data_IF_279133317737
#
_entry.id   IF_279133317737
#
_cell.length_a   1.000
_cell.length_b   1.000
_cell.length_c   1.000
_cell.angle_alpha   90.00
_cell.angle_beta   90.00
_cell.angle_gamma   90.00
#
_symmetry.space_group_name_H-M   'P 1'
#
loop_
_entity.id
_entity.type
_entity.pdbx_description
1 polymer ?
#
# COMPACT_ATOMS: atom_id res chain seq x y z
N UNK A 1 -41.78 38.63 -32.75
CA UNK A 1 -40.89 39.14 -31.60
C UNK A 1 -40.79 37.87 -30.49
N UNK A 2 -42.15 37.41 -30.14
CA UNK A 2 -42.51 36.73 -28.67
C UNK A 2 -41.78 35.04 -29.11
N UNK A 3 -41.48 34.89 -30.21
CA UNK A 3 -41.10 33.19 -30.64
C UNK A 3 -39.40 33.17 -30.05
N UNK A 4 -38.33 34.41 -30.73
CA UNK A 4 -37.20 34.13 -30.54
C UNK A 4 -36.84 33.95 -28.93
N UNK A 5 -37.51 34.75 -28.13
CA UNK A 5 -37.52 34.39 -26.59
C UNK A 5 -37.89 33.55 -25.98
N UNK A 6 -38.75 32.64 -26.55
CA UNK A 6 -39.27 31.38 -25.94
C UNK A 6 -38.19 30.31 -26.11
N UNK A 7 -37.52 30.54 -27.31
CA UNK A 7 -36.62 29.56 -27.68
C UNK A 7 -35.03 29.66 -27.21
N UNK A 8 -34.88 31.34 -26.80
CA UNK A 8 -33.99 31.64 -25.89
C UNK A 8 -34.06 31.28 -24.53
N UNK A 9 -35.20 31.28 -23.91
CA UNK A 9 -34.98 30.74 -22.68
C UNK A 9 -35.19 29.08 -22.21
N UNK A 10 -35.76 28.45 -23.50
CA UNK A 10 -35.69 27.40 -22.93
C UNK A 10 -34.27 26.53 -23.63
N UNK A 11 -33.21 26.82 -24.10
CA UNK A 11 -32.30 26.79 -24.61
C UNK A 11 -31.35 27.46 -23.18
N UNK A 12 -31.54 28.46 -22.90
CA UNK A 12 -30.86 28.37 -21.40
C UNK A 12 -31.60 27.82 -20.20
N UNK A 13 -32.45 27.42 -20.19
CA UNK A 13 -32.82 26.16 -19.36
C UNK A 13 -32.57 24.86 -19.53
N UNK A 14 -32.02 24.39 -20.67
CA UNK A 14 -31.09 23.03 -20.97
C UNK A 14 -29.86 23.27 -20.84
N UNK A 15 -28.88 24.34 -21.03
CA UNK A 15 -27.56 24.97 -21.04
C UNK A 15 -27.53 24.79 -19.50
N UNK A 16 -28.40 25.10 -18.47
CA UNK A 16 -28.55 24.97 -17.03
C UNK A 16 -28.56 24.12 -16.36
N UNK A 17 -29.64 22.81 -16.87
CA UNK A 17 -29.69 22.20 -16.66
C UNK A 17 -28.37 20.97 -17.01
N UNK A 18 -28.07 20.95 -18.15
CA UNK A 18 -26.28 20.86 -18.63
C UNK A 18 -25.48 20.65 -17.83
N UNK A 19 -25.20 22.25 -17.30
CA UNK A 19 -24.05 22.71 -16.45
C UNK A 19 -24.32 21.69 -14.76
N UNK A 20 -25.46 21.68 -14.75
CA UNK A 20 -26.12 21.27 -13.22
C UNK A 20 -25.59 19.91 -13.19
N UNK A 21 -25.76 19.05 -14.28
CA UNK A 21 -25.45 18.02 -14.26
C UNK A 21 -23.97 17.75 -14.31
N UNK A 22 -23.10 18.16 -14.99
CA UNK A 22 -21.65 18.08 -15.67
C UNK A 22 -21.05 18.49 -13.67
N UNK A 23 -21.59 19.18 -13.55
CA UNK A 23 -21.26 20.24 -12.10
C UNK A 23 -20.89 18.23 -11.27
N UNK A 24 -22.32 18.26 -10.69
CA UNK A 24 -22.64 16.66 -10.22
C UNK A 24 -21.94 16.02 -10.44
N UNK A 25 -21.21 15.17 -11.82
CA UNK A 25 -20.38 14.29 -12.15
C UNK A 25 -18.92 14.70 -11.94
N UNK A 26 -18.59 16.08 -11.92
CA UNK A 26 -17.15 16.59 -11.50
C UNK A 26 -17.11 16.28 -9.97
N UNK A 27 -18.04 16.78 -9.09
CA UNK A 27 -18.07 16.34 -7.61
C UNK A 27 -18.07 14.84 -7.37
N UNK A 28 -18.84 14.34 -8.29
CA UNK A 28 -18.71 12.94 -7.75
C UNK A 28 -17.60 12.15 -7.92
N UNK A 29 -16.86 12.60 -8.83
CA UNK A 29 -15.39 12.01 -9.33
C UNK A 29 -14.30 12.08 -8.10
N UNK A 30 -14.28 13.57 -7.97
CA UNK A 30 -13.63 14.03 -6.47
C UNK A 30 -13.88 13.63 -5.60
N UNK A 31 -14.85 13.30 -5.54
CA UNK A 31 -15.18 12.68 -3.69
C UNK A 31 -14.56 11.37 -4.00
N UNK A 32 -14.92 10.94 -5.00
CA UNK A 32 -14.41 8.85 -4.96
C UNK A 32 -12.64 9.44 -5.38
N UNK A 33 -12.12 10.20 -5.85
CA UNK A 33 -10.19 10.56 -5.70
C UNK A 33 -9.88 10.55 -4.80
N UNK A 34 -10.62 11.51 -3.88
CA UNK A 34 -10.23 11.64 -2.62
C UNK A 34 -10.25 10.75 -1.80
N UNK A 35 -11.59 9.65 -1.40
CA UNK A 35 -11.69 8.81 -0.71
C UNK A 35 -10.41 7.57 -1.55
N UNK A 36 -10.46 7.25 -2.63
CA UNK A 36 -9.27 6.37 -2.57
C UNK A 36 -7.80 6.86 -2.32
N UNK A 37 -7.66 8.34 -1.96
CA UNK A 37 -6.61 8.61 -1.57
C UNK A 37 -6.44 8.92 -0.19
N UNK A 38 -7.37 8.73 0.47
CA UNK A 38 -7.41 8.56 1.92
C UNK A 38 -7.34 7.34 1.69
N UNK A 39 -8.14 6.10 1.64
CA UNK A 39 -7.00 4.75 1.44
C UNK A 39 -5.90 4.61 1.21
N UNK A 40 -5.03 5.35 0.45
CA UNK A 40 -3.86 5.07 -0.23
C UNK A 40 -3.15 5.76 1.37
N UNK A 41 -3.55 6.56 1.86
CA UNK A 41 -2.54 6.83 2.63
C UNK A 41 -2.76 6.46 3.98
N UNK A 42 -3.65 5.69 4.00
CA UNK A 42 -3.79 4.26 5.14
C UNK A 42 -2.44 3.50 4.80
N UNK A 43 -2.64 2.74 3.82
CA UNK A 43 -1.62 1.85 3.12
C UNK A 43 -0.31 2.36 3.68
N UNK A 44 -0.08 3.91 3.23
CA UNK A 44 1.14 3.96 3.08
C UNK A 44 1.88 4.54 5.12
N UNK A 45 1.31 4.91 5.85
CA UNK A 45 1.07 4.88 6.98
C UNK A 45 1.36 2.68 7.62
N UNK A 46 0.85 2.31 7.17
CA UNK A 46 0.64 1.07 7.23
C UNK A 46 2.16 0.28 6.60
N UNK A 47 2.51 0.54 5.10
CA UNK A 47 3.81 0.36 5.01
C UNK A 47 5.20 0.74 5.49
N UNK A 48 4.86 2.30 5.91
CA UNK A 48 5.62 3.26 6.85
C UNK A 48 6.35 2.44 8.50
N UNK A 49 5.00 2.11 8.85
CA UNK A 49 5.18 1.44 10.29
C UNK A 49 5.63 0.15 10.00
N UNK A 50 5.41 -1.04 9.42
CA UNK A 50 5.79 -2.17 8.82
C UNK A 50 7.60 -2.01 8.44
N UNK A 51 8.14 -1.09 8.12
CA UNK A 51 9.58 -0.98 7.78
C UNK A 51 10.60 -0.23 9.17
N UNK A 52 9.52 0.50 9.96
CA UNK A 52 10.27 1.34 10.57
C UNK A 52 10.39 0.26 12.13
N UNK A 53 9.40 -0.18 12.67
CA UNK A 53 8.75 -0.57 13.95
C UNK A 53 9.61 -1.88 14.10
N UNK A 54 10.42 -2.10 14.91
CA UNK A 54 10.71 -3.69 15.18
C UNK A 54 9.31 -4.33 15.92
N UNK A 55 9.30 -5.83 14.81
CA UNK A 55 8.22 -6.98 15.04
C UNK A 55 8.93 -8.38 15.23
N UNK A 56 7.88 -8.98 16.29
CA UNK A 56 8.02 -10.43 15.73
C UNK A 56 7.76 -10.70 14.27
N UNK A 57 7.85 -12.27 13.89
CA UNK A 57 7.22 -12.51 12.86
C UNK A 57 6.14 -13.12 12.47
N UNK A 58 5.34 -12.39 13.78
CA UNK A 58 4.05 -12.85 13.54
C UNK A 58 3.24 -11.55 13.28
N UNK A 59 3.54 -10.69 14.42
CA UNK A 59 3.06 -9.42 13.96
C UNK A 59 3.41 -8.70 12.69
N UNK A 60 4.71 -8.84 12.01
CA UNK A 60 5.23 -8.63 11.06
C UNK A 60 4.35 -9.43 9.84
N UNK A 61 3.80 -10.32 9.97
CA UNK A 61 3.23 -11.20 8.61
C UNK A 61 1.90 -10.54 8.83
N UNK A 62 1.13 -10.58 10.07
CA UNK A 62 -0.20 -10.00 10.28
C UNK A 62 -0.12 -8.56 10.00
N UNK A 63 0.42 -7.85 9.95
CA UNK A 63 0.40 -6.58 8.84
C UNK A 63 0.88 -6.62 8.03
N UNK A 64 1.53 -7.37 7.49
CA UNK A 64 1.54 -7.97 5.42
C UNK A 64 0.32 -8.08 4.77
N UNK A 65 -0.62 -8.78 5.79
CA UNK A 65 -1.55 -9.47 5.39
C UNK A 65 -3.12 -8.35 5.70
N UNK A 66 -3.24 -7.61 6.68
CA UNK A 66 -3.85 -6.28 6.68
C UNK A 66 -3.48 -5.59 5.68
N UNK A 67 -2.05 -4.90 5.20
CA UNK A 67 -1.95 -4.01 4.19
C UNK A 67 -2.63 -4.78 3.06
N UNK A 68 -1.89 -6.20 2.32
CA UNK A 68 -2.67 -6.72 1.45
C UNK A 68 -4.11 -7.01 1.32
N UNK A 69 -4.98 -6.92 2.20
CA UNK A 69 -6.32 -7.05 2.32
C UNK A 69 -6.89 -5.70 2.01
N UNK A 70 -6.18 -4.51 2.59
CA UNK A 70 -6.70 -3.19 1.90
C UNK A 70 -6.60 -3.27 0.77
N UNK A 71 -5.55 -3.24 0.46
CA UNK A 71 -4.88 -2.63 -1.31
C UNK A 71 -5.99 -3.76 -2.46
N UNK A 72 -5.93 -5.24 -1.92
CA UNK A 72 -7.08 -5.84 -2.87
C UNK A 72 -8.56 -5.14 -2.38
N UNK A 73 -9.20 -4.72 -1.55
CA UNK A 73 -10.42 -4.40 -1.30
C UNK A 73 -10.07 -2.95 -2.36
N UNK A 74 -9.26 -1.95 -2.59
CA UNK A 74 -9.24 -0.79 -3.15
C UNK A 74 -8.57 -1.40 -4.98
N UNK A 75 -8.28 -2.32 -5.03
CA UNK A 75 -8.20 -3.06 -6.62
C UNK A 75 -8.97 -3.35 -6.48
N UNK A 76 -10.25 -4.42 -6.34
CA UNK A 76 -11.72 -5.02 -6.47
C UNK A 76 -12.33 -3.48 -6.60
N UNK A 77 -12.89 -2.80 -5.97
CA UNK A 77 -13.23 -1.32 -6.18
C UNK A 77 -12.87 -0.65 -7.39
N UNK A 78 -11.98 -1.16 -7.92
CA UNK A 78 -11.69 0.20 -8.99
C UNK A 78 -11.64 -0.69 -9.96
N UNK A 79 -11.98 -1.99 -10.37
CA UNK A 79 -12.40 -3.50 -11.23
C UNK A 79 -13.74 -3.28 -11.37
N UNK A 80 -14.49 -2.64 -10.20
CA UNK A 80 -16.20 -2.82 -9.89
C UNK A 80 -16.53 -2.04 -10.99
N UNK A 81 -15.93 -0.52 -11.51
CA UNK A 81 -16.13 0.82 -12.47
C UNK A 81 -16.60 0.80 -13.32
N UNK A 82 -17.21 1.38 -14.10
CA UNK A 82 -17.26 1.34 -15.78
C UNK A 82 -16.24 1.56 -16.64
N UNK A 83 -15.76 1.06 -17.77
CA UNK A 83 -14.65 0.97 -17.93
C UNK A 83 -14.08 2.06 -18.64
N UNK A 84 -15.62 3.66 -19.05
CA UNK A 84 -14.91 4.49 -19.09
C UNK A 84 -14.34 5.32 -17.69
N UNK A 85 -14.90 5.09 -16.53
CA UNK A 85 -14.09 5.70 -15.27
C UNK A 85 -13.51 4.70 -14.52
N UNK A 86 -12.97 3.95 -15.15
CA UNK A 86 -11.76 2.81 -14.58
C UNK A 86 -10.31 3.86 -15.16
N UNK A 87 -10.63 4.16 -16.39
CA UNK A 87 -9.66 4.98 -17.30
C UNK A 87 -9.18 6.01 -16.55
N UNK A 88 -9.78 6.82 -15.88
CA UNK A 88 -9.60 7.75 -14.90
C UNK A 88 -8.92 7.11 -13.58
N UNK A 89 -9.20 6.36 -13.04
CA UNK A 89 -8.06 5.65 -11.96
C UNK A 89 -6.55 4.79 -12.14
N UNK A 90 -6.49 4.57 -13.38
CA UNK A 90 -5.55 4.16 -14.16
C UNK A 90 -3.87 4.25 -13.20
N UNK A 91 -3.83 5.41 -12.71
CA UNK A 91 -2.94 5.73 -12.00
C UNK A 91 -2.78 5.30 -10.25
N UNK A 92 -4.01 5.19 -9.63
CA UNK A 92 -4.54 4.69 -8.41
C UNK A 92 -3.77 2.75 -8.70
N UNK A 93 -4.47 2.55 -9.92
CA UNK A 93 -3.29 0.70 -9.64
C UNK A 93 -1.90 0.81 -10.17
N UNK A 94 -1.55 1.37 -10.81
CA UNK A 94 -0.38 1.97 -10.33
C UNK A 94 0.23 1.44 -9.38
N UNK A 95 -0.32 3.05 -8.67
CA UNK A 95 0.25 3.35 -7.18
C UNK A 95 0.09 1.69 -6.26
N UNK A 96 -0.92 1.21 -6.62
CA UNK A 96 -1.64 -0.42 -6.23
C UNK A 96 0.03 -0.94 -5.96
N UNK A 97 0.22 -1.60 -7.59
CA UNK A 97 0.98 -2.44 -7.79
C UNK A 97 2.37 -1.84 -7.12
N UNK A 98 2.36 -0.13 -7.08
CA UNK A 98 4.04 -0.14 -6.67
C UNK A 98 3.79 -0.36 -5.06
N UNK A 99 2.79 -0.70 -3.86
CA UNK A 99 2.61 -1.19 -2.72
C UNK A 99 2.55 -2.74 -3.07
N UNK A 100 2.08 -3.32 -3.63
CA UNK A 100 2.26 -4.89 -3.70
C UNK A 100 4.33 -5.33 -4.14
N UNK A 101 4.97 -4.30 -4.60
CA UNK A 101 6.28 -4.82 -4.96
C UNK A 101 7.49 -4.06 -3.80
N UNK A 102 6.64 -2.70 -3.11
CA UNK A 102 7.17 -2.51 -1.81
C UNK A 102 7.08 -3.41 -0.50
N UNK A 103 5.83 -3.99 -0.29
CA UNK A 103 5.55 -5.41 0.40
C UNK A 103 6.82 -6.48 0.13
N UNK A 104 7.19 -6.79 -0.68
CA UNK A 104 8.02 -7.88 -1.54
C UNK A 104 9.21 -7.83 -1.26
N UNK A 105 9.56 -6.70 -1.01
CA UNK A 105 11.00 -6.05 -1.04
C UNK A 105 11.17 -5.41 0.52
N UNK A 106 10.32 -5.92 1.11
CA UNK A 106 10.21 -5.74 2.77
C UNK A 106 10.36 -7.22 3.51
N UNK A 107 9.30 -7.74 2.25
CA UNK A 107 9.65 -9.66 3.15
C UNK A 107 10.90 -9.89 2.93
N UNK A 108 11.63 -10.11 1.38
CA UNK A 108 12.93 -10.28 1.20
C UNK A 108 14.17 -9.60 2.37
N UNK A 109 13.64 -8.56 2.27
CA UNK A 109 14.62 -7.38 2.98
C UNK A 109 14.45 -8.26 5.06
N UNK A 110 13.52 -8.09 5.27
CA UNK A 110 13.37 -8.84 6.35
C UNK A 110 13.60 -10.36 6.76
N UNK A 111 13.53 -11.45 6.00
CA UNK A 111 14.22 -12.83 5.77
C UNK A 111 15.42 -12.47 6.03
N UNK A 112 16.05 -11.60 4.94
CA UNK A 112 17.89 -11.47 4.87
C UNK A 112 18.16 -11.00 6.63
N UNK A 113 17.85 -10.02 7.06
CA UNK A 113 17.66 -9.74 8.14
C UNK A 113 17.77 -10.59 9.59
N UNK A 114 16.95 -11.57 9.26
CA UNK A 114 16.71 -12.38 10.06
C UNK A 114 18.07 -13.63 10.00
N UNK A 115 18.14 -13.32 8.65
CA UNK A 115 19.08 -15.02 8.47
C UNK A 115 20.34 -14.71 9.24
N UNK A 116 20.62 -13.18 9.04
CA UNK A 116 21.96 -12.35 9.47
C UNK A 116 21.96 -12.44 10.94
N UNK A 117 21.17 -12.12 11.68
CA UNK A 117 20.80 -12.17 13.08
C UNK A 117 21.07 -14.03 13.38
N UNK A 118 20.40 -14.60 12.72
CA UNK A 118 20.92 -16.35 13.13
C UNK A 118 22.51 -16.74 12.88
N UNK A 119 23.06 -16.23 11.94
CA UNK A 119 24.07 -16.61 11.31
C UNK A 119 25.19 -16.09 12.39
N UNK A 120 24.49 -14.78 13.12
CA UNK A 120 25.66 -13.98 14.04
C UNK A 120 25.90 -15.11 15.34
N UNK A 121 24.69 -15.55 15.74
CA UNK A 121 24.40 -16.27 16.98
C UNK A 121 25.15 -17.58 16.87
N UNK A 122 25.01 -18.38 15.49
CA UNK A 122 25.80 -19.04 15.29
C UNK A 122 27.12 -19.17 15.45
N UNK A 123 27.72 -18.20 14.80
CA UNK A 123 29.70 -18.03 14.85
C UNK A 123 29.96 -18.04 16.55
N UNK A 124 28.84 -17.24 16.95
CA UNK A 124 29.32 -16.54 18.39
C UNK A 124 29.50 -18.01 19.37
N UNK A 125 28.34 -19.19 19.17
CA UNK A 125 28.69 -20.25 19.69
C UNK A 125 29.84 -20.84 19.03
N UNK A 126 29.74 -21.04 18.46
CA UNK A 126 31.09 -21.49 17.53
C UNK A 126 32.74 -20.96 18.14
N UNK A 127 32.84 -19.54 18.21
CA UNK A 127 33.67 -19.09 18.71
C UNK A 127 33.66 -19.33 19.97
N UNK A 128 33.10 -19.69 21.17
CA UNK A 128 32.23 -19.96 22.40
C UNK A 128 33.05 -21.59 22.47
N UNK A 129 32.38 -22.55 21.60
CA UNK A 129 33.16 -23.61 21.93
C UNK A 129 34.35 -23.72 21.56
N UNK A 130 35.18 -23.16 20.75
CA UNK A 130 36.33 -23.35 20.34
C UNK A 130 37.40 -22.78 21.54
N UNK A 131 36.94 -21.44 22.05
CA UNK A 131 37.74 -20.95 23.30
C UNK A 131 37.30 -22.27 24.78
N UNK A 132 36.69 -22.70 25.17
CA UNK A 132 36.27 -23.74 25.91
C UNK A 132 37.15 -24.71 25.56
N UNK A 133 37.44 -25.36 24.36
CA UNK A 133 38.06 -26.65 23.95
C UNK A 133 39.58 -26.38 24.15
N UNK A 134 40.11 -25.03 24.12
CA UNK A 134 41.01 -24.64 23.87
C UNK A 134 41.80 -24.24 25.41
N UNK A 135 40.67 -23.80 26.50
CA UNK A 135 40.81 -23.79 28.11
C UNK A 135 41.30 -25.35 28.23
N UNK A 136 40.54 -25.79 27.90
CA UNK A 136 40.43 -27.48 28.17
C UNK A 136 41.54 -28.47 27.80
N UNK A 137 42.02 -27.93 26.78
CA UNK A 137 43.42 -28.71 26.51
C UNK A 137 44.77 -28.17 27.10
N UNK A 138 44.35 -26.75 27.92
CA UNK A 138 45.96 -26.23 28.28
C UNK A 138 45.85 -26.89 29.84
N UNK A 139 44.32 -26.74 30.18
CA UNK A 139 44.34 -27.22 32.08
C UNK A 139 44.55 -29.10 31.98
N UNK A 140 44.40 -29.66 30.82
CA UNK A 140 44.59 -31.24 30.67
C UNK A 140 46.47 -31.70 30.55
N UNK A 141 47.19 -30.39 30.14
CA UNK A 141 48.32 -29.82 29.58
C UNK A 141 49.65 -30.39 30.78
N UNK A 142 48.62 -29.45 32.28
CA UNK A 142 49.30 -29.10 33.41
C UNK A 142 49.34 -30.65 34.37
#
# INVERSE_FOLDING_TARGET
MFVAGAVTLVTAQKGAALLEEKKAAYERTIQKQAEINFQLEHIFKDLHNLRTQPRTINEYKQMQKIITEQRMMMEQEIVSLSPEEQERYVIFSQILEVVKKTQETLDASDAESRKRVYNMDQLEKCRQKYQEQTRLKNEKNQ
#
